data_IF_397096777096
#
_entry.id   IF_397096777096
#
_cell.length_a   1.000
_cell.length_b   1.000
_cell.length_c   1.000
_cell.angle_alpha   90.00
_cell.angle_beta   90.00
_cell.angle_gamma   90.00
#
_symmetry.space_group_name_H-M   'P 1'
#
loop_
_entity.id
_entity.type
_entity.pdbx_description
1 polymer ?
#
# COMPACT_ATOMS: atom_id res chain seq x y z
N UNK A 1 2.65 -78.73 -36.52
CA UNK A 1 1.32 -79.15 -35.99
C UNK A 1 0.31 -78.41 -35.48
N UNK A 2 -0.69 -77.62 -36.22
CA UNK A 2 -2.36 -78.63 -36.43
C UNK A 2 -2.77 -77.28 -35.39
N UNK A 3 -3.58 -75.87 -35.77
CA UNK A 3 -4.97 -76.03 -36.36
C UNK A 3 -5.63 -75.90 -34.84
N UNK A 4 -6.56 -74.92 -34.97
CA UNK A 4 -7.71 -74.54 -35.60
C UNK A 4 -7.87 -72.89 -35.50
N UNK A 5 -8.76 -72.42 -36.61
CA UNK A 5 -9.20 -71.36 -36.34
C UNK A 5 -11.03 -71.38 -36.04
N UNK A 6 -11.43 -70.70 -34.60
CA UNK A 6 -12.77 -71.00 -34.10
C UNK A 6 -13.75 -70.27 -34.31
N UNK A 7 -14.30 -69.77 -35.91
CA UNK A 7 -15.29 -69.01 -36.04
C UNK A 7 -16.50 -69.37 -35.49
N UNK A 8 -16.76 -68.60 -34.71
CA UNK A 8 -18.03 -68.15 -33.96
C UNK A 8 -19.18 -67.20 -34.68
N UNK A 9 -20.20 -67.61 -34.95
CA UNK A 9 -21.40 -67.10 -35.76
C UNK A 9 -22.50 -66.12 -34.91
N UNK A 10 -22.72 -64.99 -35.68
CA UNK A 10 -23.83 -64.08 -34.78
C UNK A 10 -25.35 -64.15 -34.55
N UNK A 11 -25.78 -64.62 -33.45
CA UNK A 11 -26.82 -65.35 -33.06
C UNK A 11 -27.60 -64.31 -32.20
N UNK A 12 -28.81 -63.80 -32.97
CA UNK A 12 -30.23 -62.84 -32.50
C UNK A 12 -29.87 -62.06 -31.42
N UNK A 13 -30.50 -61.02 -32.40
CA UNK A 13 -31.16 -59.76 -31.48
C UNK A 13 -31.81 -60.38 -30.22
N UNK A 14 -31.76 -58.93 -29.21
CA UNK A 14 -32.59 -59.29 -28.00
C UNK A 14 -32.38 -57.45 -28.00
N UNK A 15 -33.58 -56.87 -28.64
CA UNK A 15 -34.17 -55.68 -28.22
C UNK A 15 -34.96 -55.85 -26.82
N UNK A 16 -34.09 -55.35 -25.78
CA UNK A 16 -34.39 -55.11 -24.33
C UNK A 16 -33.85 -54.00 -23.58
N UNK A 17 -34.88 -52.96 -24.09
CA UNK A 17 -34.58 -52.20 -22.71
C UNK A 17 -33.50 -50.87 -22.93
N UNK A 18 -34.07 -49.84 -23.55
CA UNK A 18 -33.43 -48.49 -23.15
C UNK A 18 -33.60 -48.27 -21.76
N UNK A 19 -32.54 -48.38 -20.50
CA UNK A 19 -32.49 -47.84 -19.83
C UNK A 19 -31.07 -46.90 -19.84
N UNK A 20 -31.62 -46.29 -20.20
CA UNK A 20 -30.64 -43.99 -20.29
C UNK A 20 -30.36 -44.00 -19.14
N UNK A 21 -29.23 -44.32 -18.19
CA UNK A 21 -28.26 -44.09 -17.43
C UNK A 21 -27.77 -42.41 -18.11
N UNK A 22 -28.37 -41.72 -18.24
CA UNK A 22 -27.97 -39.90 -18.72
C UNK A 22 -27.28 -40.22 -16.96
N UNK A 23 -25.75 -40.58 -16.77
CA UNK A 23 -25.13 -40.00 -15.82
C UNK A 23 -24.70 -38.02 -16.10
N UNK A 24 -25.83 -37.79 -15.50
CA UNK A 24 -25.54 -36.06 -15.17
C UNK A 24 -24.57 -35.94 -14.27
N UNK A 25 -23.13 -35.97 -15.46
CA UNK A 25 -22.22 -35.65 -14.93
C UNK A 25 -22.56 -34.14 -14.69
N UNK A 26 -23.27 -33.50 -13.88
CA UNK A 26 -23.17 -31.81 -13.45
C UNK A 26 -21.81 -31.84 -13.25
N UNK A 27 -21.58 -31.18 -14.48
CA UNK A 27 -20.06 -30.39 -14.81
C UNK A 27 -20.30 -28.94 -13.55
N UNK A 28 -20.02 -29.30 -12.72
CA UNK A 28 -19.38 -28.16 -11.36
C UNK A 28 -18.43 -27.59 -12.67
N UNK A 29 -18.77 -26.55 -12.91
CA UNK A 29 -18.17 -25.45 -13.77
C UNK A 29 -17.65 -24.82 -12.25
N UNK A 30 -16.03 -25.50 -11.99
CA UNK A 30 -15.35 -24.70 -10.54
C UNK A 30 -16.01 -23.44 -10.93
N UNK A 31 -15.99 -22.43 -10.29
CA UNK A 31 -16.07 -20.78 -9.91
C UNK A 31 -14.71 -20.78 -9.68
N UNK A 32 -13.69 -20.97 -10.33
CA UNK A 32 -11.97 -20.76 -9.49
C UNK A 32 -12.25 -19.12 -9.00
N UNK A 33 -12.45 -18.64 -8.33
CA UNK A 33 -12.18 -17.04 -7.36
C UNK A 33 -11.42 -16.56 -8.66
N UNK A 34 -11.98 -15.55 -8.69
CA UNK A 34 -11.43 -14.43 -9.61
C UNK A 34 -9.70 -14.39 -8.72
N UNK A 35 -9.20 -14.38 -9.38
CA UNK A 35 -7.34 -14.20 -8.73
C UNK A 35 -7.29 -12.59 -7.82
N UNK A 36 -7.31 -13.06 -6.62
CA UNK A 36 -7.34 -12.22 -5.89
C UNK A 36 -6.38 -10.67 -6.80
N UNK A 37 -6.61 -9.89 -6.47
CA UNK A 37 -5.49 -8.10 -7.11
C UNK A 37 -4.73 -8.62 -6.00
N UNK A 38 -3.27 -8.19 -6.36
CA UNK A 38 -2.33 -8.40 -5.75
C UNK A 38 -2.53 -6.88 -4.82
N UNK A 39 -2.46 -6.31 -3.28
CA UNK A 39 -2.84 -6.04 -2.59
C UNK A 39 -1.85 -4.35 -2.73
N UNK A 40 -2.83 -3.40 -3.23
CA UNK A 40 -2.44 -2.24 -3.58
C UNK A 40 -1.30 -1.30 -2.63
N UNK A 41 -0.45 -1.00 -2.97
CA UNK A 41 0.04 0.10 -1.73
C UNK A 41 -1.18 1.39 -1.70
N UNK A 42 -1.12 1.60 -0.61
CA UNK A 42 -2.49 2.84 -0.06
C UNK A 42 -1.70 3.72 -1.19
N UNK A 43 -2.64 4.72 -1.96
CA UNK A 43 -2.45 6.27 -2.19
C UNK A 43 -1.63 6.78 -1.23
N UNK A 44 -0.97 7.97 -1.95
CA UNK A 44 -0.43 9.08 -0.93
C UNK A 44 -1.57 9.96 -0.66
N UNK A 45 -2.72 10.26 -0.82
CA UNK A 45 -3.77 10.59 -0.68
C UNK A 45 -4.42 10.00 0.85
N UNK A 46 -4.80 8.38 0.68
CA UNK A 46 -5.77 8.15 1.34
C UNK A 46 -4.76 7.63 2.62
N UNK A 47 -3.56 7.59 2.26
CA UNK A 47 -2.41 7.84 3.34
C UNK A 47 -2.27 8.90 4.02
N UNK A 48 -2.62 10.24 3.71
CA UNK A 48 -2.66 11.73 4.08
C UNK A 48 -4.27 11.80 4.92
N UNK A 49 -5.25 10.72 4.20
CA UNK A 49 -6.99 11.14 5.12
C UNK A 49 -6.95 9.96 6.05
N UNK A 50 -5.97 9.36 6.34
CA UNK A 50 -5.60 8.30 7.26
C UNK A 50 -5.33 8.71 8.94
N UNK A 51 -6.49 8.60 9.58
CA UNK A 51 -5.89 9.32 11.17
C UNK A 51 -4.90 9.06 11.95
N UNK A 52 -4.65 8.04 11.73
CA UNK A 52 -3.41 7.54 12.13
C UNK A 52 -2.21 8.09 11.73
N UNK A 53 -2.02 8.12 10.50
CA UNK A 53 -0.98 8.26 9.38
C UNK A 53 -1.19 9.86 10.08
N UNK A 54 -1.98 10.99 10.20
CA UNK A 54 -2.23 12.53 10.49
C UNK A 54 -1.96 12.54 11.97
N UNK A 55 -2.08 11.39 12.78
CA UNK A 55 -1.36 11.98 13.95
C UNK A 55 0.17 11.60 14.07
N UNK A 56 0.37 10.43 13.22
CA UNK A 56 1.98 10.72 12.51
C UNK A 56 2.86 12.14 12.28
N UNK A 57 1.86 12.65 11.60
CA UNK A 57 2.25 14.26 11.11
C UNK A 57 2.34 14.95 12.00
N UNK A 58 1.53 15.18 13.13
CA UNK A 58 1.43 16.38 14.38
C UNK A 58 2.59 15.71 15.30
N UNK A 59 2.62 14.49 15.42
CA UNK A 59 3.79 14.35 16.30
C UNK A 59 5.22 14.63 15.78
N UNK A 60 5.22 14.19 14.63
CA UNK A 60 6.68 14.40 13.83
C UNK A 60 6.84 15.79 13.64
N UNK A 61 5.56 16.37 13.47
CA UNK A 61 6.01 18.06 13.78
C UNK A 61 6.42 18.78 15.21
N UNK A 62 5.44 18.10 16.01
CA UNK A 62 6.16 18.40 17.41
C UNK A 62 7.24 18.25 17.70
N UNK A 63 8.03 17.21 17.56
CA UNK A 63 9.18 16.65 17.77
C UNK A 63 10.25 17.89 16.97
N UNK A 64 10.11 18.13 15.46
CA UNK A 64 10.82 19.49 14.81
C UNK A 64 10.90 20.70 15.57
N UNK A 65 9.58 21.14 16.23
CA UNK A 65 9.82 22.07 16.88
C UNK A 65 10.16 21.89 17.97
N UNK A 66 10.74 21.26 18.86
CA UNK A 66 10.99 21.54 19.85
C UNK A 66 12.22 21.33 19.50
N UNK A 67 13.17 20.82 18.79
CA UNK A 67 14.63 20.96 18.54
C UNK A 67 14.73 22.11 17.86
N UNK A 68 14.51 23.11 18.18
CA UNK A 68 15.01 24.46 17.33
C UNK A 68 15.23 24.36 15.96
N UNK A 69 14.74 24.38 14.79
CA UNK A 69 14.59 23.73 13.00
C UNK A 69 15.24 23.00 13.08
N UNK A 70 15.52 21.52 13.99
CA UNK A 70 16.26 20.43 13.49
C UNK A 70 14.97 19.54 12.90
N UNK A 71 15.23 18.98 11.75
CA UNK A 71 14.28 18.01 11.35
C UNK A 71 14.08 16.75 12.32
N UNK A 72 12.68 16.05 12.54
CA UNK A 72 12.56 14.46 12.66
C UNK A 72 11.80 13.88 11.69
N UNK A 73 12.01 12.75 11.93
CA UNK A 73 11.37 11.65 10.54
C UNK A 73 11.01 10.24 11.44
N UNK A 74 10.03 9.72 10.71
CA UNK A 74 9.56 8.71 10.99
C UNK A 74 8.78 7.79 9.90
N UNK A 75 9.06 6.35 10.02
CA UNK A 75 8.69 5.28 9.08
C UNK A 75 7.15 5.59 9.39
N UNK A 76 5.93 4.97 8.23
CA UNK A 76 4.54 4.86 8.46
C UNK A 76 5.11 3.58 7.72
N UNK A 77 4.33 2.54 9.01
CA UNK A 77 4.32 1.06 8.39
C UNK A 77 3.38 0.66 8.48
N UNK A 78 2.60 -0.14 7.87
CA UNK A 78 2.07 -0.80 7.66
C UNK A 78 1.74 -2.43 8.08
N UNK A 79 0.71 -2.33 9.25
CA UNK A 79 0.77 -3.92 9.77
C UNK A 79 -0.46 -5.02 8.96
N UNK A 80 -0.74 -5.59 9.59
CA UNK A 80 -1.73 -6.63 9.03
C UNK A 80 -3.08 -5.76 8.70
N UNK A 81 -3.69 -4.93 9.86
CA UNK A 81 -4.71 -4.03 10.18
C UNK A 81 -4.69 -2.90 10.68
N UNK A 82 -3.68 -2.37 10.87
CA UNK A 82 -3.45 -0.70 11.39
C UNK A 82 -1.78 -0.16 10.61
N UNK A 83 -2.09 1.19 10.83
CA UNK A 83 -1.02 2.08 10.30
C UNK A 83 0.08 2.19 11.58
N UNK A 84 1.51 2.50 11.89
CA UNK A 84 2.31 2.44 12.98
C UNK A 84 3.61 3.31 12.29
N UNK A 85 3.60 4.72 13.66
CA UNK A 85 4.54 5.62 13.31
C UNK A 85 5.96 5.31 13.92
N UNK A 86 6.69 4.65 13.47
CA UNK A 86 8.13 4.71 13.91
C UNK A 86 8.85 5.43 13.90
N UNK A 87 9.37 6.18 15.46
CA UNK A 87 9.79 7.43 14.76
C UNK A 87 11.57 7.49 14.31
N UNK A 88 12.40 7.90 13.67
CA UNK A 88 13.67 7.90 13.72
C UNK A 88 14.11 8.46 14.84
N UNK A 89 15.32 6.97 15.45
CA UNK A 89 15.90 7.50 17.07
C UNK A 89 17.08 8.74 16.39
N UNK A 90 17.14 10.01 16.74
CA UNK A 90 17.78 11.00 15.95
C UNK A 90 19.04 11.79 17.24
N UNK A 91 19.81 11.31 17.33
CA UNK A 91 20.67 11.92 18.30
C UNK A 91 21.43 13.28 17.74
N UNK A 92 21.06 14.79 18.10
CA UNK A 92 21.70 15.78 17.71
C UNK A 92 20.95 16.81 17.61
N UNK A 93 21.36 17.90 17.56
CA UNK A 93 20.62 19.25 16.54
C UNK A 93 21.05 19.38 15.51
N UNK A 94 21.16 18.02 14.33
CA UNK A 94 21.72 18.22 13.14
C UNK A 94 20.42 18.99 12.15
N UNK A 95 20.60 19.64 10.57
CA UNK A 95 19.09 20.34 10.10
C UNK A 95 18.70 18.96 9.18
N UNK A 96 19.64 18.27 9.02
CA UNK A 96 18.62 16.75 8.35
C UNK A 96 18.99 15.71 9.42
N UNK A 97 17.88 14.65 9.63
CA UNK A 97 18.11 13.65 10.29
C UNK A 97 18.25 12.80 9.02
N UNK A 98 19.02 11.27 9.43
CA UNK A 98 19.58 10.29 8.66
C UNK A 98 18.97 8.97 9.44
N UNK A 99 18.22 8.08 8.62
CA UNK A 99 17.88 6.35 8.94
C UNK A 99 19.11 6.11 9.18
N UNK A 100 19.77 5.28 10.56
CA UNK A 100 20.50 4.30 10.26
C UNK A 100 19.91 2.39 10.95
N UNK A 101 20.47 2.31 10.24
CA UNK A 101 19.89 0.38 9.94
C UNK A 101 18.96 0.09 8.67
N UNK A 102 18.34 -1.09 9.07
CA UNK A 102 17.83 -1.62 7.64
C UNK A 102 16.17 -0.90 7.87
N UNK A 103 15.63 -0.73 6.41
CA UNK A 103 14.14 -0.29 6.58
C UNK A 103 13.14 -1.39 7.03
N UNK A 104 12.28 -0.58 7.61
CA UNK A 104 11.18 -1.89 8.60
C UNK A 104 10.52 -2.47 7.60
N UNK A 105 10.10 -3.61 7.50
CA UNK A 105 8.75 -4.56 6.78
C UNK A 105 7.87 -4.05 7.21
N UNK A 106 6.87 -3.63 5.71
CA UNK A 106 5.62 -3.13 5.33
C UNK A 106 5.48 -1.26 5.23
N UNK A 107 6.93 -0.53 5.27
CA UNK A 107 6.81 0.73 5.23
C UNK A 107 6.05 1.16 3.78
N UNK A 108 5.20 1.98 4.58
CA UNK A 108 4.49 2.50 3.34
C UNK A 108 4.29 4.11 2.82
N UNK A 109 4.68 4.75 3.78
CA UNK A 109 6.08 6.27 3.70
C UNK A 109 6.92 6.48 4.74
N UNK A 110 7.09 7.72 4.17
CA UNK A 110 8.34 8.36 5.38
C UNK A 110 7.45 9.77 5.65
N UNK A 111 7.29 10.32 6.85
CA UNK A 111 7.33 11.48 7.18
C UNK A 111 7.86 12.09 7.91
N UNK A 112 8.88 13.44 7.74
CA UNK A 112 9.51 14.26 8.31
C UNK A 112 8.64 15.76 8.20
N UNK A 113 9.58 16.63 9.24
CA UNK A 113 8.98 18.22 9.54
C UNK A 113 10.62 18.56 8.92
N UNK A 114 9.74 19.89 8.05
CA UNK A 114 10.66 21.55 7.49
C UNK A 114 10.53 22.25 8.40
N UNK A 115 11.76 23.14 8.63
CA UNK A 115 11.47 24.19 9.27
C UNK A 115 10.59 25.16 8.47
N UNK A 116 9.46 26.24 9.38
CA UNK A 116 8.68 27.01 8.36
C UNK A 116 9.63 27.32 7.08
N UNK A 117 10.83 28.07 6.90
CA UNK A 117 11.16 28.67 5.84
C UNK A 117 11.17 27.94 4.68
N UNK A 118 10.79 26.82 4.39
CA UNK A 118 11.60 25.47 3.38
C UNK A 118 10.47 24.44 3.68
N UNK A 119 8.99 24.81 3.70
CA UNK A 119 8.05 23.88 3.64
C UNK A 119 7.75 22.98 2.38
N UNK A 120 8.17 23.05 1.60
CA UNK A 120 8.21 22.30 0.50
C UNK A 120 8.98 21.24 0.49
N UNK A 121 8.56 19.88 -0.06
CA UNK A 121 9.35 18.71 0.10
C UNK A 121 10.26 19.09 -1.17
N UNK A 122 11.86 18.68 -0.58
CA UNK A 122 12.91 19.11 -1.82
C UNK A 122 13.04 17.81 -3.21
N UNK A 123 13.92 17.94 -4.17
CA UNK A 123 14.48 17.15 -4.77
C UNK A 123 14.95 15.85 -4.53
N UNK A 124 15.83 16.55 -3.54
CA UNK A 124 16.44 14.87 -2.63
C UNK A 124 15.13 14.12 -1.96
N UNK A 125 13.68 14.85 -1.52
CA UNK A 125 12.95 13.70 -0.83
C UNK A 125 12.16 13.18 -2.51
N UNK A 126 12.24 13.72 -3.57
CA UNK A 126 11.45 13.10 -4.52
C UNK A 126 12.67 11.59 -4.93
N UNK A 127 13.77 12.23 -5.07
CA UNK A 127 14.99 10.77 -5.21
C UNK A 127 14.50 9.71 -4.58
N UNK A 128 14.72 10.05 -3.56
CA UNK A 128 14.85 9.11 -2.06
C UNK A 128 13.03 8.34 -1.96
N UNK A 129 12.33 9.64 -2.27
CA UNK A 129 10.81 8.81 -2.33
C UNK A 129 10.39 7.50 -3.85
N UNK A 130 11.40 8.07 -4.86
CA UNK A 130 11.71 7.07 -5.78
C UNK A 130 12.76 5.99 -5.82
N UNK A 131 13.86 5.82 -4.92
CA UNK A 131 14.20 4.72 -4.66
C UNK A 131 13.78 3.91 -3.66
N UNK A 132 12.93 4.68 -2.82
CA UNK A 132 12.35 3.60 -2.27
C UNK A 132 11.08 3.17 -2.19
N UNK A 133 10.18 3.68 -3.42
CA UNK A 133 9.18 3.46 -4.14
C UNK A 133 7.89 3.89 -3.17
N UNK A 134 8.35 4.36 -2.07
CA UNK A 134 7.23 5.25 -0.89
C UNK A 134 6.80 6.59 -1.47
N UNK A 135 6.05 7.08 -0.96
CA UNK A 135 5.64 8.73 -0.78
C UNK A 135 6.52 9.30 0.39
N UNK A 136 6.91 10.40 0.12
CA UNK A 136 7.58 11.01 1.69
C UNK A 136 6.98 12.15 1.39
N UNK A 137 6.64 12.73 2.93
CA UNK A 137 5.61 13.51 3.47
C UNK A 137 6.37 14.59 4.13
N UNK A 138 6.78 16.03 3.77
CA UNK A 138 7.30 17.04 4.47
C UNK A 138 5.96 17.71 4.77
N UNK A 139 6.22 17.68 6.33
CA UNK A 139 5.43 18.35 7.26
C UNK A 139 5.86 19.79 8.14
N UNK A 140 4.58 21.06 8.00
CA UNK A 140 5.35 22.41 8.56
C UNK A 140 4.02 22.88 9.41
N UNK A 141 3.67 23.86 9.79
CA UNK A 141 2.79 24.04 10.82
C UNK A 141 1.72 24.49 9.86
N UNK A 142 2.70 24.98 8.41
CA UNK A 142 1.20 25.71 7.33
C UNK A 142 0.94 24.53 6.44
N UNK A 143 1.55 23.78 6.20
CA UNK A 143 1.50 22.76 5.10
C UNK A 143 2.05 21.12 5.29
N UNK A 144 1.42 20.91 4.76
CA UNK A 144 1.73 19.07 4.02
C UNK A 144 1.83 19.21 2.80
N UNK A 145 3.68 18.95 2.35
CA UNK A 145 3.70 18.50 1.05
C UNK A 145 4.21 16.97 0.94
N UNK A 146 3.72 16.35 -0.35
CA UNK A 146 4.18 15.18 -0.50
C UNK A 146 5.49 15.43 -1.89
N UNK A 147 6.46 14.36 -1.55
CA UNK A 147 7.11 13.93 -2.60
C UNK A 147 6.55 12.08 -2.81
N UNK A 148 5.88 12.05 -4.21
CA UNK A 148 5.35 11.16 -4.41
C UNK A 148 6.42 10.98 -5.62
N UNK A 149 6.59 8.99 -5.74
CA UNK A 149 7.49 8.45 -6.77
C UNK A 149 7.03 8.24 -8.34
N UNK A 150 6.10 8.71 -8.29
CA UNK A 150 5.04 8.84 -9.46
C UNK A 150 4.48 9.85 -10.07
N UNK A 151 3.66 10.67 -9.10
CA UNK A 151 2.98 12.11 -9.17
C UNK A 151 4.03 13.39 -9.18
N UNK A 152 4.99 12.73 -8.40
CA UNK A 152 6.36 14.11 -8.37
C UNK A 152 6.12 15.09 -7.09
N UNK A 153 6.13 16.03 -6.76
CA UNK A 153 6.48 17.19 -5.47
C UNK A 153 4.79 17.43 -5.88
N UNK A 154 3.54 17.58 -4.74
CA UNK A 154 2.71 17.92 -4.92
C UNK A 154 2.56 18.36 -3.40
N UNK A 155 1.57 19.56 -3.37
CA UNK A 155 1.26 19.79 -1.82
C UNK A 155 0.05 19.06 -1.39
N UNK A 156 -0.17 18.60 -0.08
CA UNK A 156 -1.03 17.39 0.05
C UNK A 156 -2.56 18.63 0.80
N UNK A 157 -2.18 19.27 1.78
CA UNK A 157 -2.69 20.43 2.43
C UNK A 157 -1.72 21.93 2.14
N UNK A 158 -2.67 22.98 2.22
CA UNK A 158 -2.10 24.10 2.69
C UNK A 158 -2.96 24.54 4.02
N UNK A 159 -2.54 26.21 4.52
CA UNK A 159 -3.68 26.89 4.89
C UNK A 159 -3.69 26.26 6.77
N UNK A 160 -2.73 25.63 7.27
CA UNK A 160 -3.01 24.91 8.45
C UNK A 160 -4.04 24.21 8.85
N UNK A 161 -4.81 24.10 7.41
CA UNK A 161 -6.11 23.25 7.53
C UNK A 161 -5.91 21.34 8.05
N UNK A 162 -4.73 21.17 7.99
CA UNK A 162 -4.45 19.94 8.57
C UNK A 162 -3.86 20.12 10.63
N UNK A 163 -3.77 21.13 10.64
CA UNK A 163 -3.45 21.50 12.52
C UNK A 163 -4.80 21.70 12.71
N UNK A 164 -5.78 21.48 12.01
CA UNK A 164 -7.23 22.08 13.12
C UNK A 164 -7.71 20.98 13.34
N UNK A 165 -8.48 20.58 14.59
CA UNK A 165 -9.07 19.62 15.22
C UNK A 165 -10.74 19.53 14.16
N UNK A 166 -10.61 18.30 13.48
CA UNK A 166 -11.80 18.00 12.85
C UNK A 166 -11.60 18.26 11.40
N UNK A 167 -10.89 18.91 10.62
CA UNK A 167 -11.18 18.83 9.22
C UNK A 167 -10.35 18.03 8.54
N UNK A 168 -11.30 16.99 8.11
CA UNK A 168 -11.35 15.74 6.83
C UNK A 168 -10.55 16.17 5.74
N UNK A 169 -9.80 16.13 5.12
CA UNK A 169 -9.24 16.80 4.17
C UNK A 169 -10.23 16.48 2.59
N UNK A 170 -11.15 17.15 2.45
CA UNK A 170 -11.87 17.29 1.45
C UNK A 170 -10.92 16.76 0.03
N UNK A 171 -11.38 16.05 -0.25
CA UNK A 171 -10.90 15.71 -1.89
C UNK A 171 -11.07 16.55 -2.93
N UNK A 172 -12.12 18.02 -2.59
CA UNK A 172 -12.16 19.03 -3.27
C UNK A 172 -11.16 20.55 -3.27
N UNK A 173 -9.85 20.22 -3.71
CA UNK A 173 -9.58 20.81 -4.37
C UNK A 173 -8.74 20.82 -5.42
N UNK A 174 -9.27 20.78 -6.75
CA UNK A 174 -8.85 20.59 -8.13
C UNK A 174 -8.49 21.85 -7.67
#
# INVERSE_FOLDING_TARGET
>A
MVEEDGVLTPSSFSARMIALCLILTAVRCATFPAPIPPPTNPTFRALAEDPVVHDCFANILLRGLARQEAESAAWVVLKVDHYECIVWNSTGYRAEVTFHGEMPFGVVAVVHSHPPSLPKASQKDLETARQLNVPIFAVTPLAVWVADPDAGILPVVQNMAWARPGVLFSAAQR
#
